data_IF_455841837719
#
_entry.id   IF_455841837719
#
_cell.length_a   1.000
_cell.length_b   1.000
_cell.length_c   1.000
_cell.angle_alpha   90.00
_cell.angle_beta   90.00
_cell.angle_gamma   90.00
#
_symmetry.space_group_name_H-M   'P 1'
#
loop_
_entity.id
_entity.type
_entity.pdbx_description
1 polymer ?
#
# COMPACT_ATOMS: atom_id res chain seq x y z
N UNK A 1 -8.24 5.63 -20.70
CA UNK A 1 -8.15 5.44 -20.55
C UNK A 1 -7.32 5.47 -19.37
N UNK A 2 -7.44 5.44 -19.79
CA UNK A 2 -7.10 5.60 -18.77
C UNK A 2 -5.67 5.98 -18.30
N UNK A 3 -5.60 6.72 -17.78
CA UNK A 3 -4.21 7.17 -17.52
C UNK A 3 -4.11 6.29 -16.59
N UNK A 4 -5.33 6.77 -15.35
CA UNK A 4 -5.40 6.58 -13.97
C UNK A 4 -4.91 5.22 -13.63
N UNK A 5 -4.64 4.53 -14.19
CA UNK A 5 -4.00 3.03 -14.06
C UNK A 5 -2.80 3.02 -14.17
N UNK A 6 -2.47 3.78 -14.47
CA UNK A 6 -1.09 4.54 -14.62
C UNK A 6 -0.13 5.25 -13.91
N UNK A 7 -0.83 5.52 -12.62
CA UNK A 7 -0.57 6.63 -12.01
C UNK A 7 0.78 6.33 -11.14
N UNK A 8 0.93 5.09 -10.86
CA UNK A 8 2.48 4.65 -10.08
C UNK A 8 3.10 4.34 -11.05
N UNK A 9 4.45 5.21 -11.13
CA UNK A 9 5.60 4.12 -11.97
C UNK A 9 6.51 3.31 -11.25
N UNK A 10 7.18 2.58 -11.91
CA UNK A 10 8.32 1.38 -12.07
C UNK A 10 9.14 1.98 -10.75
N UNK A 11 9.66 3.17 -10.97
CA UNK A 11 10.57 3.86 -9.94
C UNK A 11 9.63 4.06 -8.40
N UNK A 12 8.28 4.34 -8.26
CA UNK A 12 7.56 4.63 -7.30
C UNK A 12 7.34 3.14 -6.57
N UNK A 13 6.73 2.05 -7.26
CA UNK A 13 6.77 1.07 -6.86
C UNK A 13 8.12 0.46 -6.31
N UNK A 14 9.47 0.36 -6.60
CA UNK A 14 10.37 -0.11 -6.23
C UNK A 14 10.63 0.80 -4.69
N UNK A 15 10.61 2.09 -4.97
CA UNK A 15 10.55 2.98 -3.56
C UNK A 15 9.75 2.54 -2.49
N UNK A 16 8.73 2.20 -2.92
CA UNK A 16 7.55 1.27 -1.67
C UNK A 16 8.07 0.01 -1.32
N UNK A 17 8.71 -0.58 -2.30
CA UNK A 17 9.03 -1.77 -1.49
C UNK A 17 10.18 -2.13 -0.42
N UNK A 18 10.73 -0.69 -1.25
CA UNK A 18 12.46 -0.46 -0.49
C UNK A 18 11.90 0.41 1.04
N UNK A 19 11.10 0.49 0.79
CA UNK A 19 10.41 1.16 2.41
C UNK A 19 9.83 0.83 3.30
N UNK A 20 8.93 0.00 2.69
CA UNK A 20 8.00 -0.91 3.37
C UNK A 20 9.20 -2.30 3.84
N UNK A 21 9.90 -2.62 3.16
CA UNK A 21 10.69 -3.88 3.32
C UNK A 21 9.84 -5.15 3.59
N UNK A 22 8.87 -4.94 2.77
CA UNK A 22 8.10 -6.16 2.95
C UNK A 22 6.42 -6.02 3.26
N UNK A 23 5.42 -6.64 3.41
CA UNK A 23 3.69 -7.01 3.44
C UNK A 23 3.92 -5.66 4.15
N UNK A 24 3.54 -4.53 3.73
CA UNK A 24 2.95 -3.33 4.63
C UNK A 24 2.12 -3.63 5.82
N UNK A 25 1.39 -4.67 6.16
CA UNK A 25 0.50 -5.65 6.77
C UNK A 25 0.94 -6.58 7.45
N UNK A 26 1.37 -7.53 6.99
CA UNK A 26 1.56 -8.09 8.36
C UNK A 26 3.70 -8.73 8.66
N UNK A 27 3.76 -8.23 7.57
CA UNK A 27 5.33 -7.50 7.69
C UNK A 27 6.05 -9.04 7.04
N UNK A 28 5.37 -9.74 6.48
CA UNK A 28 6.33 -11.47 5.36
C UNK A 28 7.09 -10.68 4.44
N UNK A 29 8.03 -10.84 4.45
CA UNK A 29 9.46 -10.40 3.45
C UNK A 29 9.52 -11.65 2.44
N UNK A 30 9.04 -12.87 2.56
CA UNK A 30 9.43 -13.82 1.63
C UNK A 30 8.16 -13.24 0.39
N UNK A 31 8.54 -13.94 -0.85
CA UNK A 31 7.71 -13.85 -2.28
C UNK A 31 8.09 -12.60 -2.65
N UNK A 32 6.80 -12.50 -3.61
CA UNK A 32 7.05 -11.13 -4.39
C UNK A 32 5.61 -10.40 -4.07
N UNK A 33 5.99 -9.20 -3.50
CA UNK A 33 4.49 -8.37 -3.09
C UNK A 33 4.00 -7.53 -3.95
N UNK A 34 2.66 -7.44 -4.12
CA UNK A 34 1.69 -7.22 -5.31
C UNK A 34 1.35 -6.08 -4.21
N UNK A 35 0.64 -4.84 -5.32
CA UNK A 35 0.54 -3.69 -5.30
C UNK A 35 -0.80 -3.66 -4.41
N UNK A 36 -1.04 -3.07 -3.70
CA UNK A 36 -2.62 -2.89 -3.04
C UNK A 36 -2.63 -1.47 -2.80
N UNK A 37 -3.87 -1.46 -2.93
CA UNK A 37 -4.72 -0.39 -2.36
C UNK A 37 -5.14 0.24 -0.85
N UNK A 38 -4.54 0.69 -0.15
CA UNK A 38 -5.20 0.59 0.78
C UNK A 38 -6.35 1.06 0.69
N UNK A 39 -7.07 2.03 0.43
CA UNK A 39 -8.49 2.91 -0.25
C UNK A 39 -9.04 1.84 -1.17
N UNK A 40 -9.58 0.87 -1.28
CA UNK A 40 -9.56 0.19 -2.70
C UNK A 40 -10.49 1.19 -4.29
N UNK A 41 -9.92 0.70 -5.14
CA UNK A 41 -10.73 1.38 -6.44
C UNK A 41 -12.10 1.51 -6.25
N UNK A 42 -13.04 0.70 -5.95
CA UNK A 42 -14.06 0.73 -5.91
C UNK A 42 -14.94 1.52 -4.47
N UNK A 43 -13.84 1.94 -3.39
CA UNK A 43 -14.52 2.75 -2.81
C UNK A 43 -14.00 3.86 -2.73
N UNK A 44 -13.61 4.42 -3.86
CA UNK A 44 -13.33 6.14 -4.05
C UNK A 44 -11.48 5.83 -4.24
N UNK A 45 -10.87 4.88 -3.90
CA UNK A 45 -9.22 4.97 -3.93
C UNK A 45 -8.53 5.29 -5.51
N UNK A 46 -7.79 5.36 -5.36
CA UNK A 46 -6.40 5.78 -6.71
C UNK A 46 -5.38 4.80 -6.44
N UNK A 47 -5.39 4.99 -7.80
CA UNK A 47 -3.80 3.90 -7.99
C UNK A 47 -2.50 4.92 -8.27
N UNK A 48 -2.28 5.27 -7.14
CA UNK A 48 -1.48 6.31 -6.98
C UNK A 48 -0.33 5.97 -5.76
N UNK A 49 0.31 6.75 -5.79
CA UNK A 49 1.81 6.62 -4.78
C UNK A 49 1.27 7.18 -3.41
N UNK A 50 0.28 7.50 -2.93
CA UNK A 50 -0.55 7.81 -1.58
C UNK A 50 -1.15 7.02 -1.51
N UNK A 51 -1.75 5.91 -1.88
CA UNK A 51 -2.68 4.99 -1.88
C UNK A 51 -1.90 3.21 -2.34
N UNK A 52 -1.07 3.34 -2.47
CA UNK A 52 -0.35 1.71 -3.18
C UNK A 52 0.55 1.72 -1.60
N UNK A 53 0.10 -0.03 -1.68
CA UNK A 53 1.23 -0.18 -0.43
C UNK A 53 1.59 -1.63 -1.04
N UNK A 54 3.06 -2.40 -0.57
CA UNK A 54 3.36 -3.52 -0.59
C UNK A 54 2.45 -4.28 -0.07
N UNK A 55 1.87 -5.78 -0.70
CA UNK A 55 1.01 -6.72 0.41
C UNK A 55 1.83 -8.29 -0.47
N UNK A 56 1.62 -8.98 0.69
CA UNK A 56 2.18 -10.34 0.61
C UNK A 56 0.95 -11.00 0.04
N UNK A 57 0.72 -11.97 -1.03
CA UNK A 57 -0.26 -12.73 -1.33
C UNK A 57 -1.49 -12.96 -0.95
N UNK A 58 -0.70 -12.98 0.35
CA UNK A 58 -1.64 -13.82 1.13
C UNK A 58 -2.83 -12.68 1.75
N UNK A 59 -2.43 -11.27 2.18
CA UNK A 59 -2.59 -10.96 2.77
C UNK A 59 -3.97 -9.72 1.64
N UNK A 60 -3.10 -9.76 0.55
CA UNK A 60 -3.58 -9.16 -0.71
C UNK A 60 -5.46 -9.80 -1.12
N UNK A 61 -5.28 -11.39 -1.05
CA UNK A 61 -6.36 -12.26 -0.92
C UNK A 61 -7.36 -11.75 -0.03
N UNK A 62 -6.76 -11.62 1.06
CA UNK A 62 -7.75 -11.84 2.62
C UNK A 62 -8.46 -10.07 2.46
N UNK A 63 -7.64 -9.29 1.84
CA UNK A 63 -8.18 -8.16 2.40
C UNK A 63 -9.11 -7.97 0.85
N UNK A 64 -8.64 -8.48 -0.03
CA UNK A 64 -9.61 -8.10 -1.42
C UNK A 64 -9.88 -6.41 -1.35
N UNK A 65 -11.21 -5.99 -1.79
CA UNK A 65 -12.22 -4.87 -1.61
C UNK A 65 -12.93 -3.75 -0.09
N UNK A 66 -11.97 -5.14 0.79
CA UNK A 66 -12.45 -4.30 2.02
C UNK A 66 -11.82 -3.49 2.81
N UNK A 67 -12.36 -2.32 3.80
CA UNK A 67 -12.16 -1.37 4.66
C UNK A 67 -10.78 -1.83 5.16
N UNK A 68 -9.70 -1.39 5.33
CA UNK A 68 -8.42 -1.87 5.52
C UNK A 68 -8.15 -1.85 7.12
N UNK A 69 -9.03 -1.21 7.81
CA UNK A 69 -8.87 -1.09 9.29
C UNK A 69 -9.96 -2.35 9.56
N UNK A 70 -10.64 -1.99 10.02
CA UNK A 70 -11.92 -3.56 9.84
C UNK A 70 -11.14 -4.44 9.57
N UNK A 71 -10.99 -4.75 8.45
CA UNK A 71 -10.01 -6.20 8.07
C UNK A 71 -8.86 -6.23 9.12
N UNK A 72 -8.13 -5.36 9.16
CA UNK A 72 -6.68 -5.90 9.91
C UNK A 72 -7.31 -5.96 11.42
N UNK A 73 -8.35 -5.07 12.25
CA UNK A 73 -8.63 -5.80 13.60
C UNK A 73 -9.24 -7.23 13.35
N UNK A 74 -9.71 -7.41 12.22
CA UNK A 74 -10.80 -8.91 12.00
C UNK A 74 -8.87 -9.87 12.32
N UNK A 75 -8.06 -9.55 11.46
CA UNK A 75 -6.86 -10.63 11.37
C UNK A 75 -6.17 -10.45 12.32
N UNK A 76 -6.46 -9.38 13.35
CA UNK A 76 -5.93 -8.90 14.19
C UNK A 76 -3.81 -8.75 14.20
N UNK A 77 -4.06 -7.63 13.31
CA UNK A 77 -2.91 -7.06 12.78
C UNK A 77 -3.09 -5.76 13.66
N UNK A 78 -1.51 -5.42 13.89
CA UNK A 78 -1.38 -3.86 14.08
C UNK A 78 -1.85 -2.95 13.32
N UNK A 79 -3.14 -2.67 13.73
CA UNK A 79 -2.93 -1.21 12.43
C UNK A 79 -3.12 -0.44 12.74
N UNK A 80 -2.60 0.34 14.06
CA UNK A 80 -2.22 1.80 14.98
C UNK A 80 -0.47 2.00 13.64
N UNK A 81 0.22 0.31 13.73
CA UNK A 81 1.53 0.12 13.74
C UNK A 81 1.67 0.88 12.12
N UNK A 82 0.88 -0.11 11.56
CA UNK A 82 0.33 0.35 10.22
C UNK A 82 0.16 1.60 9.71
N UNK A 83 -0.77 2.20 10.57
CA UNK A 83 -1.43 3.61 10.04
C UNK A 83 -0.11 4.71 10.28
N UNK A 84 0.77 4.50 11.10
CA UNK A 84 1.58 5.62 11.61
C UNK A 84 2.38 5.45 10.74
N UNK A 85 3.19 4.44 10.23
CA UNK A 85 4.32 3.70 9.29
C UNK A 85 3.37 4.52 7.35
N UNK A 86 2.36 3.98 7.57
CA UNK A 86 2.19 4.61 6.35
C UNK A 86 1.90 6.19 6.33
N UNK A 87 1.44 7.10 7.27
CA UNK A 87 1.93 8.49 7.46
C UNK A 87 3.46 8.70 7.08
N UNK A 88 4.55 7.69 7.70
CA UNK A 88 6.01 8.41 7.71
C UNK A 88 6.17 7.99 6.07
N UNK A 89 5.38 7.50 5.53
CA UNK A 89 5.84 6.06 4.39
C UNK A 89 5.66 7.42 3.23
N UNK A 90 4.42 7.97 3.43
CA UNK A 90 3.99 9.08 2.18
C UNK A 90 4.41 10.41 2.59
N UNK A 91 4.84 10.86 4.14
CA UNK A 91 5.70 12.31 3.54
C UNK A 91 6.81 11.68 2.74
N UNK A 92 7.68 10.39 3.57
CA UNK A 92 9.02 10.79 2.46
C UNK A 92 9.17 10.09 1.13
N UNK A 93 7.99 9.29 0.91
CA UNK A 93 8.26 9.36 -0.61
C UNK A 93 7.37 10.24 -1.67
N UNK A 94 6.27 11.63 -0.92
CA UNK A 94 6.27 12.78 -1.45
C UNK A 94 7.11 13.81 -1.35
N UNK A 95 8.33 13.71 -0.58
CA UNK A 95 9.46 14.40 -1.15
C UNK A 95 10.52 13.85 -2.03
N UNK A 96 10.52 12.49 -1.87
CA UNK A 96 11.34 12.25 -2.60
C UNK A 96 10.89 12.20 -4.41
N UNK A 97 9.77 12.14 -4.95
CA UNK A 97 8.98 12.33 -5.58
C UNK A 97 8.23 13.21 -5.91
N UNK A 98 8.75 14.20 -5.61
CA UNK A 98 7.76 15.62 -5.88
C UNK A 98 7.85 16.18 -6.95
N UNK A 99 6.42 16.12 -7.63
CA UNK A 99 5.85 16.69 -9.13
C UNK A 99 5.77 18.06 -8.98
N UNK A 100 5.76 18.67 -8.25
CA UNK A 100 4.86 20.19 -8.02
C UNK A 100 4.13 20.47 -9.13
#
# INVERSE_FOLDING_TARGET
MDAVEHDLSDAQWSALQAVWSGCAYCGETDGTMQRDCVLPLSRGGRYALDNIVPACRSCNASKCNHEVTGWMRRKKLDERAFLNRLIEVRVMLASQFETS
#
